data_IF_104936340436
#
_entry.id   IF_104936340436
#
_cell.length_a   1.000
_cell.length_b   1.000
_cell.length_c   1.000
_cell.angle_alpha   90.00
_cell.angle_beta   90.00
_cell.angle_gamma   90.00
#
_symmetry.space_group_name_H-M   'P 1'
#
loop_
_entity.id
_entity.type
_entity.pdbx_description
1 polymer ?
#
# COMPACT_ATOMS: atom_id res chain seq x y z
N UNK A 1 0.87 -35.11 2.07
CA UNK A 1 1.11 -35.81 0.72
C UNK A 1 0.94 -35.03 -0.42
N UNK A 2 2.23 -34.77 -0.81
CA UNK A 2 2.32 -33.68 -2.40
C UNK A 2 1.38 -33.30 -3.30
N UNK A 3 1.11 -32.62 -3.12
CA UNK A 3 0.11 -31.87 -4.12
C UNK A 3 0.40 -32.08 -5.85
N UNK A 4 -0.25 -33.09 -6.04
CA UNK A 4 0.86 -33.26 -7.19
C UNK A 4 -0.43 -31.82 -8.24
N UNK A 5 0.81 -31.57 -9.06
CA UNK A 5 0.05 -30.44 -9.95
C UNK A 5 0.51 -29.46 -9.97
N UNK A 6 1.01 -28.46 -8.26
CA UNK A 6 1.44 -27.66 -8.12
C UNK A 6 2.78 -27.18 -8.41
N UNK A 7 2.98 -26.42 -9.65
CA UNK A 7 4.17 -26.14 -9.92
C UNK A 7 4.99 -24.70 -8.54
N UNK A 8 5.96 -25.07 -8.17
CA UNK A 8 6.14 -23.72 -6.98
C UNK A 8 6.98 -23.20 -8.25
N UNK A 9 7.80 -21.64 -7.51
CA UNK A 9 8.18 -20.43 -8.50
C UNK A 9 9.39 -20.71 -8.75
N UNK A 10 9.48 -20.40 -9.96
CA UNK A 10 10.95 -20.85 -11.20
C UNK A 10 11.19 -22.00 -11.50
N UNK A 11 9.77 -23.25 -11.87
CA UNK A 11 10.02 -24.76 -12.08
C UNK A 11 10.29 -25.59 -10.79
N UNK A 12 10.29 -24.81 -9.60
CA UNK A 12 11.27 -25.10 -8.56
C UNK A 12 9.65 -26.58 -7.81
N UNK A 13 9.78 -27.10 -7.44
CA UNK A 13 8.86 -28.09 -7.06
C UNK A 13 8.03 -26.98 -5.58
N UNK A 14 7.08 -27.09 -5.46
CA UNK A 14 6.04 -26.45 -4.56
C UNK A 14 6.43 -26.33 -2.75
N UNK A 15 6.99 -25.80 -2.16
CA UNK A 15 7.54 -25.90 -0.59
C UNK A 15 5.84 -25.35 -0.23
N UNK A 16 5.61 -26.53 1.04
CA UNK A 16 4.51 -26.11 1.80
C UNK A 16 5.23 -26.03 2.75
N UNK A 17 4.04 -24.97 3.28
CA UNK A 17 4.94 -23.73 4.76
C UNK A 17 3.99 -24.44 5.92
N UNK A 18 2.69 -25.22 5.66
CA UNK A 18 1.65 -25.40 6.78
C UNK A 18 2.25 -25.46 8.34
N UNK A 19 3.68 -26.24 8.27
CA UNK A 19 4.08 -27.01 8.91
C UNK A 19 5.01 -26.11 10.10
N UNK A 20 5.30 -24.50 9.61
CA UNK A 20 5.43 -23.89 9.76
C UNK A 20 4.52 -22.44 10.04
N UNK A 21 3.75 -22.70 9.61
CA UNK A 21 2.61 -21.51 9.81
C UNK A 21 1.28 -22.15 10.97
N UNK A 22 1.16 -21.27 11.97
CA UNK A 22 0.27 -21.63 12.93
C UNK A 22 -0.73 -21.17 12.33
N UNK A 23 -1.47 -21.40 11.21
CA UNK A 23 -3.07 -20.97 10.72
C UNK A 23 -3.92 -20.95 11.77
N UNK A 24 -3.79 -21.74 13.00
CA UNK A 24 -5.09 -21.46 14.18
C UNK A 24 -5.41 -20.44 14.77
N UNK A 25 -4.16 -19.56 14.73
CA UNK A 25 -4.66 -18.32 15.10
C UNK A 25 -5.09 -16.82 14.23
N UNK A 26 -5.48 -17.27 13.01
CA UNK A 26 -5.93 -16.53 11.90
C UNK A 26 -7.10 -16.11 12.84
N UNK A 27 -7.91 -16.57 13.30
CA UNK A 27 -9.20 -15.71 13.77
C UNK A 27 -9.10 -14.62 14.80
N UNK A 28 -8.21 -15.06 15.49
CA UNK A 28 -7.92 -14.24 16.46
C UNK A 28 -6.93 -12.85 16.10
N UNK A 29 -6.32 -13.09 14.81
CA UNK A 29 -5.66 -12.13 14.55
C UNK A 29 -6.16 -11.53 13.49
N UNK A 30 -7.52 -11.70 12.78
CA UNK A 30 -8.24 -11.25 11.88
C UNK A 30 -8.95 -10.34 13.34
N UNK A 31 -9.78 -10.38 14.12
CA UNK A 31 -10.28 -9.89 14.90
C UNK A 31 -9.66 -8.78 15.64
N UNK A 32 -8.19 -8.83 16.11
CA UNK A 32 -6.99 -7.60 16.30
C UNK A 32 -7.49 -6.71 15.24
N UNK A 33 -7.24 -7.45 14.19
CA UNK A 33 -6.54 -5.91 12.79
C UNK A 33 -8.63 -5.36 12.78
N UNK A 34 -9.11 -5.79 13.08
CA UNK A 34 -10.38 -5.11 12.76
C UNK A 34 -11.17 -4.05 14.19
N UNK A 35 -10.66 -4.83 15.23
CA UNK A 35 -10.64 -3.94 15.67
C UNK A 35 -9.51 -2.60 16.06
N UNK A 36 -8.55 -2.85 15.64
CA UNK A 36 -7.22 -1.90 16.09
C UNK A 36 -7.58 -1.00 14.60
N UNK A 37 -7.99 -1.38 13.55
CA UNK A 37 -8.01 -0.26 12.77
C UNK A 37 -9.21 0.58 12.61
N UNK A 38 -10.57 0.11 13.52
CA UNK A 38 -11.02 1.31 14.46
C UNK A 38 -10.68 2.58 15.17
N UNK A 39 -9.46 2.02 15.35
CA UNK A 39 -8.48 2.93 15.99
C UNK A 39 -7.38 3.58 15.94
N UNK A 40 -6.92 3.20 14.73
CA UNK A 40 -5.95 3.76 14.58
C UNK A 40 -5.77 4.52 13.19
N UNK A 41 -5.09 5.84 12.71
CA UNK A 41 -5.28 6.28 11.01
C UNK A 41 -4.45 5.04 9.83
N UNK A 42 -6.00 4.71 9.31
CA UNK A 42 -5.30 4.46 7.77
C UNK A 42 -5.32 5.51 6.86
N UNK A 43 -3.92 4.91 5.92
CA UNK A 43 -3.37 5.80 4.93
C UNK A 43 -4.33 5.40 3.34
N UNK A 44 -3.84 5.70 2.45
CA UNK A 44 -3.77 5.07 1.05
C UNK A 44 -2.28 4.81 1.01
N UNK A 45 -1.90 3.39 -0.21
CA UNK A 45 -0.31 3.37 -0.64
C UNK A 45 -0.44 4.69 -1.80
N UNK A 46 -0.99 5.31 -1.76
CA UNK A 46 -0.83 6.08 -3.01
C UNK A 46 -0.74 5.61 -4.39
N UNK A 47 -1.23 4.64 -4.11
CA UNK A 47 -1.32 3.87 -5.86
C UNK A 47 -3.03 4.06 -6.72
N UNK A 48 -2.80 4.44 -7.93
CA UNK A 48 -3.68 4.11 -8.80
C UNK A 48 -3.35 3.63 -9.91
N UNK A 49 -4.81 2.08 -10.11
CA UNK A 49 -4.41 1.28 -11.04
C UNK A 49 -3.99 2.07 -12.50
N UNK A 50 -4.74 3.24 -12.97
CA UNK A 50 -3.94 3.40 -14.27
C UNK A 50 -2.78 4.09 -14.50
N UNK A 51 -2.46 4.67 -13.70
CA UNK A 51 -1.31 5.54 -13.72
C UNK A 51 0.02 4.55 -13.37
N UNK A 52 -0.57 3.49 -12.59
CA UNK A 52 0.75 2.36 -12.49
C UNK A 52 0.35 0.98 -13.17
N UNK A 53 -0.81 0.99 -14.31
CA UNK A 53 -0.57 0.50 -15.47
C UNK A 53 -0.97 -1.05 -15.13
N UNK A 54 -1.99 -1.30 -14.11
CA UNK A 54 -2.07 -2.41 -13.40
C UNK A 54 -3.50 -2.25 -13.48
N UNK A 55 -4.59 -1.54 -14.09
CA UNK A 55 -5.89 -2.22 -14.43
C UNK A 55 -6.38 -3.51 -14.62
N UNK A 56 -7.33 -4.48 -13.94
CA UNK A 56 -7.80 -5.66 -14.26
C UNK A 56 -8.45 -5.74 -15.46
N UNK A 57 -7.92 -6.23 -16.17
CA UNK A 57 -8.67 -6.71 -17.65
C UNK A 57 -9.98 -6.61 -17.71
N UNK A 58 -11.04 -6.78 -16.59
CA UNK A 58 -11.95 -7.22 -16.55
C UNK A 58 -13.00 -5.77 -16.55
N UNK A 59 -11.76 -4.44 -15.98
CA UNK A 59 -12.29 -3.59 -15.61
C UNK A 59 -11.45 -2.46 -16.14
N UNK A 60 -10.96 -2.79 -17.72
CA UNK A 60 -10.31 -2.19 -18.70
C UNK A 60 -11.36 -0.56 -18.95
N UNK A 61 -12.88 -1.01 -19.30
CA UNK A 61 -13.86 -0.17 -19.94
C UNK A 61 -14.38 0.81 -18.35
N UNK A 62 -14.36 0.63 -17.00
CA UNK A 62 -14.68 1.12 -16.01
C UNK A 62 -14.22 2.76 -16.49
N UNK A 63 -14.47 3.78 -16.03
CA UNK A 63 -14.24 5.22 -16.14
C UNK A 63 -13.88 5.56 -14.48
N UNK A 64 -13.04 4.82 -14.08
CA UNK A 64 -12.64 5.89 -12.81
C UNK A 64 -11.13 6.79 -13.16
N UNK A 65 -11.98 7.58 -12.11
CA UNK A 65 -10.59 8.75 -12.34
C UNK A 65 -9.52 8.25 -11.22
N UNK A 66 -8.15 8.82 -12.59
CA UNK A 66 -6.60 8.53 -12.25
C UNK A 66 -6.32 10.08 -11.91
N UNK A 67 -5.32 10.28 -10.68
CA UNK A 67 -4.79 10.91 -10.90
C UNK A 67 -3.56 11.56 -11.24
N UNK A 68 -3.46 11.23 -12.31
CA UNK A 68 -2.13 11.10 -12.98
C UNK A 68 -2.60 12.51 -14.08
N UNK A 69 -3.68 11.57 -14.61
CA UNK A 69 -4.54 12.47 -15.44
C UNK A 69 -4.97 13.76 -14.73
N UNK A 70 -5.80 13.95 -13.65
CA UNK A 70 -6.18 15.25 -13.41
C UNK A 70 -5.19 16.18 -12.96
N UNK A 71 -4.29 15.48 -12.44
CA UNK A 71 -3.14 16.78 -11.77
C UNK A 71 -2.37 16.74 -13.21
N UNK A 72 -2.06 16.34 -14.29
CA UNK A 72 -1.65 16.69 -15.57
C UNK A 72 -2.60 17.82 -16.65
N UNK A 73 -4.12 17.50 -16.09
CA UNK A 73 -5.23 18.48 -16.29
C UNK A 73 -5.47 20.56 -15.67
N UNK A 74 -4.64 20.23 -14.41
CA UNK A 74 -4.82 21.34 -13.38
C UNK A 74 -4.13 22.56 -13.95
N UNK A 75 -5.31 23.45 -13.61
CA UNK A 75 -4.59 25.00 -13.66
C UNK A 75 -3.38 25.25 -13.45
N UNK A 76 -2.82 26.50 -13.67
CA UNK A 76 -1.40 26.93 -12.33
C UNK A 76 -1.94 27.19 -10.88
N UNK A 77 -3.01 27.69 -10.58
CA UNK A 77 -3.89 27.62 -9.20
C UNK A 77 -4.28 26.58 -8.74
N UNK A 78 -4.87 25.38 -9.27
CA UNK A 78 -5.16 24.49 -8.67
C UNK A 78 -3.70 23.64 -8.08
N UNK A 79 -2.95 23.74 -9.11
CA UNK A 79 -1.60 22.93 -9.03
C UNK A 79 -0.85 23.73 -7.95
N UNK A 80 -0.67 24.80 -7.90
CA UNK A 80 -0.19 25.56 -6.94
C UNK A 80 -1.20 24.86 -5.34
N UNK A 81 -2.20 25.45 -5.17
CA UNK A 81 -2.85 24.25 -4.40
C UNK A 81 -2.69 23.20 -4.00
N UNK A 82 -2.52 21.83 -5.06
CA UNK A 82 -2.22 20.50 -4.96
C UNK A 82 -0.50 20.66 -4.04
N UNK A 83 -0.05 21.25 -4.78
CA UNK A 83 1.93 21.63 -4.34
C UNK A 83 1.50 21.78 -2.90
N UNK A 84 0.79 22.78 -2.23
CA UNK A 84 0.90 23.59 -1.02
C UNK A 84 0.71 22.69 -0.20
N UNK A 85 -0.01 21.53 -0.55
CA UNK A 85 -0.41 20.28 0.56
C UNK A 85 0.75 18.79 0.49
N UNK A 86 1.42 19.13 -0.22
CA UNK A 86 2.57 18.32 -0.03
C UNK A 86 3.23 18.37 1.13
N UNK A 87 3.67 16.91 1.67
CA UNK A 87 4.68 16.86 2.97
C UNK A 87 5.91 18.25 2.78
N UNK A 88 6.68 18.22 1.50
CA UNK A 88 7.46 18.59 1.29
C UNK A 88 7.02 19.94 0.01
N UNK A 89 6.27 21.15 -0.26
CA UNK A 89 5.64 21.35 -1.52
C UNK A 89 7.40 22.18 -2.00
N UNK A 90 8.34 22.67 -0.96
CA UNK A 90 9.44 23.02 -1.91
C UNK A 90 10.03 22.23 -2.87
N UNK A 91 10.31 20.73 -2.62
CA UNK A 91 10.96 20.09 -2.98
C UNK A 91 9.96 19.61 -4.54
N UNK A 92 9.11 20.17 -4.79
CA UNK A 92 8.30 20.41 -6.26
C UNK A 92 8.58 21.01 -7.26
N UNK A 93 9.36 21.16 -8.52
CA UNK A 93 9.75 22.33 -8.81
C UNK A 93 8.02 22.86 -9.82
N UNK A 94 7.71 24.08 -9.76
CA UNK A 94 6.07 23.71 -10.59
C UNK A 94 6.61 24.33 -11.93
N UNK A 95 7.44 24.91 -12.19
CA UNK A 95 7.99 25.20 -13.90
C UNK A 95 8.09 23.70 -14.50
N UNK A 96 8.55 23.07 -13.76
CA UNK A 96 8.85 21.39 -13.95
C UNK A 96 7.32 20.26 -14.00
N UNK A 97 6.33 20.99 -13.59
CA UNK A 97 4.81 20.12 -13.43
C UNK A 97 4.88 19.01 -14.38
N UNK A 98 4.93 19.33 -15.48
CA UNK A 98 4.61 18.27 -16.88
C UNK A 98 5.87 17.34 -16.48
N UNK A 99 6.79 17.38 -16.56
CA UNK A 99 8.06 16.20 -16.98
C UNK A 99 8.16 15.43 -15.37
N UNK A 100 7.19 15.72 -14.10
CA UNK A 100 7.34 14.91 -13.11
C UNK A 100 6.03 14.00 -12.81
N UNK A 101 6.86 12.70 -12.61
CA UNK A 101 5.72 11.78 -12.06
C UNK A 101 5.03 11.43 -10.69
N UNK A 102 3.77 11.16 -10.63
CA UNK A 102 3.34 11.59 -9.28
C UNK A 102 3.00 10.35 -8.44
N UNK A 103 3.06 9.58 -7.24
CA UNK A 103 2.17 8.58 -6.96
C UNK A 103 3.78 7.67 -5.97
N UNK A 104 3.03 6.98 -5.87
CA UNK A 104 3.43 5.21 -5.17
C UNK A 104 4.75 5.18 -6.11
N UNK A 105 6.10 5.00 -5.40
CA UNK A 105 7.54 4.88 -6.40
C UNK A 105 7.38 6.03 -7.81
N UNK A 106 7.11 7.04 -7.63
CA UNK A 106 7.29 8.01 -8.47
C UNK A 106 8.14 9.48 -7.91
N UNK A 107 8.73 10.56 -9.57
CA UNK A 107 9.24 11.21 -8.74
C UNK A 107 8.89 12.11 -7.27
N UNK A 108 7.84 11.74 -7.84
CA UNK A 108 6.69 12.95 -6.20
C UNK A 108 5.82 12.30 -5.80
N UNK A 109 6.13 11.70 -4.47
CA UNK A 109 5.09 10.88 -3.69
C UNK A 109 3.74 11.85 -3.06
N UNK A 110 2.77 10.90 -3.19
CA UNK A 110 1.55 11.77 -2.61
C UNK A 110 1.47 11.87 -1.02
N UNK A 111 1.22 13.06 -0.56
CA UNK A 111 0.87 13.00 0.69
C UNK A 111 -0.46 12.70 0.84
N UNK A 112 -1.01 12.39 2.37
CA UNK A 112 -1.92 12.23 2.68
C UNK A 112 -3.38 13.54 2.13
N UNK A 113 -2.45 14.34 2.63
CA UNK A 113 -3.66 15.81 2.39
C UNK A 113 -4.14 15.91 0.52
N UNK A 114 -3.19 15.66 -0.32
CA UNK A 114 -3.13 15.56 -1.10
C UNK A 114 -4.19 14.39 -2.09
N UNK A 115 -3.54 13.35 -1.24
CA UNK A 115 -4.94 12.18 -1.56
C UNK A 115 -5.85 12.54 -1.45
N UNK A 116 -6.62 12.48 -0.17
CA UNK A 116 -7.34 13.48 0.55
C UNK A 116 -8.48 14.35 -0.79
N UNK A 117 -7.42 15.15 -1.19
CA UNK A 117 -8.29 16.28 -1.92
C UNK A 117 -8.13 16.48 -3.43
N UNK A 118 -7.63 14.94 -3.92
CA UNK A 118 -7.82 14.63 -5.23
C UNK A 118 -9.14 13.91 -5.58
N UNK A 119 -9.66 12.81 -4.04
CA UNK A 119 -10.40 12.52 -3.79
C UNK A 119 -11.63 12.85 -3.57
N UNK A 120 -11.40 13.73 -3.41
CA UNK A 120 -13.15 15.05 -2.62
C UNK A 120 -13.06 15.79 -3.72
N UNK A 121 -12.25 16.57 -4.50
CA UNK A 121 -12.46 17.57 -5.06
C UNK A 121 -12.75 16.97 -6.77
N UNK A 122 -11.97 15.98 -6.94
CA UNK A 122 -12.27 15.60 -8.56
C UNK A 122 -12.88 14.39 -8.39
N UNK A 123 -12.97 13.22 -7.66
CA UNK A 123 -13.30 11.77 -7.30
C UNK A 123 -12.16 10.75 -7.85
N UNK A 124 -11.09 11.41 -7.70
CA UNK A 124 -9.83 10.38 -7.63
C UNK A 124 -9.75 9.37 -6.88
N UNK A 125 -9.92 7.87 -7.64
CA UNK A 125 -9.75 6.48 -6.89
C UNK A 125 -8.43 5.99 -6.71
N UNK A 126 -8.78 5.57 -5.35
CA UNK A 126 -7.49 5.20 -4.99
C UNK A 126 -7.90 3.67 -4.26
N UNK A 127 -7.47 2.30 -4.97
CA UNK A 127 -8.14 1.33 -4.63
C UNK A 127 -7.71 0.63 -3.33
N UNK A 128 -6.56 0.68 -2.78
CA UNK A 128 -6.03 0.61 -1.14
C UNK A 128 -5.74 1.71 0.20
N UNK A 129 -7.38 1.45 0.58
CA UNK A 129 -7.62 2.73 1.31
C UNK A 129 -7.55 2.54 3.26
N UNK A 130 -7.30 1.18 3.22
CA UNK A 130 -6.78 0.65 4.86
C UNK A 130 -5.25 -0.24 4.15
N UNK A 131 -4.43 1.51 4.52
CA UNK A 131 -3.02 1.14 4.46
C UNK A 131 -2.50 1.40 5.98
N UNK A 132 -1.95 0.08 6.58
CA UNK A 132 -1.10 0.86 7.93
C UNK A 132 0.33 0.20 8.12
N UNK A 133 1.52 0.72 8.08
CA UNK A 133 2.45 0.13 8.10
C UNK A 133 3.40 -0.47 9.44
N UNK A 134 3.25 -1.86 9.60
CA UNK A 134 3.62 -2.34 10.78
C UNK A 134 5.20 -2.40 10.74
N UNK A 135 6.09 -2.46 9.94
CA UNK A 135 7.47 -2.31 9.65
C UNK A 135 7.44 -1.39 8.35
N UNK A 136 7.85 0.07 9.07
CA UNK A 136 7.95 1.13 7.82
C UNK A 136 8.93 1.01 6.44
N UNK A 137 8.44 1.21 5.21
CA UNK A 137 9.94 0.99 4.42
C UNK A 137 9.84 2.76 3.61
N UNK A 138 11.29 3.34 3.53
CA UNK A 138 11.42 4.53 2.80
C UNK A 138 11.42 4.15 1.31
N UNK A 139 12.58 2.98 1.07
CA UNK A 139 12.43 2.87 -0.64
C UNK A 139 11.95 1.34 -0.63
N UNK A 140 11.69 1.48 -2.25
CA UNK A 140 11.41 -0.18 -2.55
C UNK A 140 12.24 -1.12 -2.49
N UNK A 141 14.28 -0.48 -2.97
CA UNK A 141 14.81 -1.25 -2.96
C UNK A 141 15.28 -2.12 -1.43
N UNK A 142 14.59 -1.67 -0.34
CA UNK A 142 14.88 -1.96 1.09
C UNK A 142 13.65 -3.09 1.50
N UNK A 143 12.69 -3.10 0.83
CA UNK A 143 11.79 -4.59 1.30
C UNK A 143 11.87 -5.41 1.88
N UNK A 144 13.16 -6.03 1.31
CA UNK A 144 13.69 -7.42 1.63
C UNK A 144 14.83 -7.70 3.24
N UNK A 145 15.09 -6.31 3.16
CA UNK A 145 16.16 -6.12 4.31
C UNK A 145 15.17 -5.40 5.69
N UNK A 146 15.80 -6.73 6.34
CA UNK A 146 15.06 -6.03 8.05
C UNK A 146 16.47 -4.67 8.99
N UNK A 147 17.30 -4.84 8.07
CA UNK A 147 18.52 -3.66 8.75
C UNK A 147 17.75 -2.11 9.11
N UNK A 148 18.17 -2.20 10.35
CA UNK A 148 17.86 -0.58 10.96
C UNK A 148 16.06 -0.29 11.37
N UNK A 149 15.58 -1.91 10.89
CA UNK A 149 13.59 -1.62 10.83
C UNK A 149 13.36 -1.97 11.98
N UNK A 150 12.34 -1.96 12.32
CA UNK A 150 11.85 -2.76 14.09
C UNK A 150 9.74 -2.45 13.66
N UNK A 151 9.26 -3.38 14.23
CA UNK A 151 7.97 -2.52 14.48
C UNK A 151 7.88 -1.33 15.09
N UNK A 152 6.81 -0.49 14.26
CA UNK A 152 6.38 0.92 15.20
C UNK A 152 5.62 0.57 16.42
N UNK A 153 6.02 1.80 17.05
CA UNK A 153 5.01 1.67 18.71
C UNK A 153 3.37 1.28 18.06
N UNK A 154 3.28 2.11 17.64
CA UNK A 154 1.73 1.93 16.74
C UNK A 154 1.14 -0.09 16.84
N UNK A 155 2.19 -0.20 15.90
CA UNK A 155 2.29 -1.56 15.28
C UNK A 155 2.24 -2.66 17.09
N UNK A 156 3.06 -2.04 18.00
CA UNK A 156 3.21 -3.02 19.31
C UNK A 156 2.13 -2.53 19.35
N UNK A 157 1.63 -1.77 19.88
CA UNK A 157 0.53 -1.40 20.97
C UNK A 157 -0.84 -1.60 20.23
N UNK A 158 -1.49 -1.31 19.11
CA UNK A 158 -2.64 -2.04 18.77
C UNK A 158 -2.55 -3.69 17.63
N UNK A 159 -1.36 -4.04 17.48
CA UNK A 159 -1.41 -5.43 17.02
C UNK A 159 -0.17 -6.35 17.14
N UNK A 160 -0.71 -6.23 18.71
CA UNK A 160 0.24 -7.26 19.33
C UNK A 160 0.74 -8.79 19.37
N UNK A 161 -0.69 -9.55 18.78
CA UNK A 161 -0.89 -10.75 18.29
C UNK A 161 -0.17 -10.84 16.54
N UNK A 162 -0.77 -9.96 16.07
CA UNK A 162 -0.38 -9.91 14.86
C UNK A 162 1.26 -9.70 14.61
N UNK A 163 1.91 -8.85 15.36
CA UNK A 163 3.27 -8.50 15.57
C UNK A 163 4.32 -9.81 16.08
N UNK A 164 3.61 -10.82 17.36
CA UNK A 164 3.86 -11.62 17.84
C UNK A 164 3.55 -13.05 16.54
N UNK A 165 2.90 -12.97 15.61
CA UNK A 165 2.34 -14.28 14.58
C UNK A 165 3.68 -13.80 13.83
N UNK A 166 3.75 -12.59 13.15
CA UNK A 166 5.25 -12.30 11.91
C UNK A 166 5.97 -12.71 12.63
N UNK A 167 7.09 -12.04 13.93
CA UNK A 167 8.31 -12.80 14.77
C UNK A 167 8.37 -14.33 14.90
N UNK A 168 7.13 -15.19 14.29
CA UNK A 168 7.44 -16.51 15.11
C UNK A 168 7.31 -17.21 13.54
N UNK A 169 7.01 -16.18 12.69
CA UNK A 169 6.92 -17.47 11.12
C UNK A 169 8.65 -17.40 10.53
N UNK A 170 9.39 -18.49 9.92
CA UNK A 170 10.32 -19.31 9.36
C UNK A 170 11.31 -18.43 8.86
N UNK A 171 10.81 -17.13 8.66
CA UNK A 171 11.91 -15.99 8.05
C UNK A 171 13.13 -15.72 8.43
N UNK A 172 14.31 -15.80 7.76
CA UNK A 172 15.57 -15.33 8.50
C UNK A 172 15.57 -13.70 8.79
N UNK A 173 14.89 -13.41 8.41
CA UNK A 173 14.15 -11.40 8.10
C UNK A 173 12.89 -11.10 8.02
N UNK A 174 12.56 -10.06 8.01
CA UNK A 174 11.53 -9.37 7.94
C UNK A 174 11.43 -8.24 7.38
N UNK A 175 11.82 -7.65 6.38
CA UNK A 175 12.02 -6.09 5.77
C UNK A 175 10.89 -5.23 5.52
N UNK A 176 9.76 -5.91 5.47
CA UNK A 176 7.97 -5.15 5.73
C UNK A 176 7.40 -5.86 6.37
N UNK A 177 6.25 -5.26 6.82
CA UNK A 177 5.13 -5.26 7.13
C UNK A 177 4.23 -4.63 7.21
N UNK A 178 2.65 -4.54 6.51
CA UNK A 178 1.82 -3.90 6.14
C UNK A 178 0.55 -4.45 6.64
N UNK A 179 -0.63 -3.58 6.96
CA UNK A 179 -1.61 -3.98 6.79
C UNK A 179 -2.16 -3.44 5.43
N UNK A 180 -3.31 -4.25 4.44
CA UNK A 180 -3.71 -3.62 3.20
C UNK A 180 -4.91 -4.32 3.39
N UNK A 181 -6.09 -3.03 3.12
CA UNK A 181 -7.53 -3.52 2.97
C UNK A 181 -7.94 -3.01 1.96
N UNK A 182 -9.00 -3.47 1.51
CA UNK A 182 -9.72 -2.87 0.42
C UNK A 182 -11.55 -2.58 1.01
N UNK A 183 -11.83 -1.36 0.88
CA UNK A 183 -12.94 -0.73 1.32
C UNK A 183 -14.16 -1.83 0.26
N UNK A 184 -15.44 -1.89 1.02
CA UNK A 184 -16.62 -2.45 -0.24
C UNK A 184 -17.01 -1.65 -0.97
N UNK A 185 -16.76 -2.37 -2.34
CA UNK A 185 -16.59 -1.24 -3.99
C UNK A 185 -15.57 -1.57 -4.50
N UNK A 186 -14.33 -1.97 -3.71
CA UNK A 186 -12.76 -1.46 -3.95
C UNK A 186 -12.45 -2.41 -4.70
N UNK A 187 -11.43 -1.97 -5.98
CA UNK A 187 -11.32 -3.32 -6.74
C UNK A 187 -9.69 -3.54 -7.65
N UNK A 188 -8.87 -3.85 -5.83
CA UNK A 188 -7.73 -3.80 -5.88
C UNK A 188 -7.07 -5.46 -5.92
N UNK A 189 -6.04 -5.85 -6.35
CA UNK A 189 -5.79 -6.99 -6.02
C UNK A 189 -4.93 -7.23 -4.13
N UNK A 190 -5.50 -7.90 -3.51
CA UNK A 190 -5.32 -8.28 -2.68
C UNK A 190 -4.06 -8.96 -2.72
N UNK A 191 -2.44 -8.27 -2.41
CA UNK A 191 -1.12 -9.02 -2.12
C UNK A 191 -1.07 -10.36 -1.20
#
# INVERSE_FOLDING_TARGET
MGHRGIKGLFGRPYVDLETYVDASRLPEIHEEICLALANVPVDYTGGSHRSMGIVPRSREGEVLVDYGEVIAAMSDAEFETFRSLSDAPESIDASRRRELSYGEERDVPLSRRQMLWLKVRYGVYFPWKAYVELIPNRRWGEKSTSEGKRFTRLARTFFPKTVAFVENLPFSEVGRCNIMGLEAFDYGTVH
#
